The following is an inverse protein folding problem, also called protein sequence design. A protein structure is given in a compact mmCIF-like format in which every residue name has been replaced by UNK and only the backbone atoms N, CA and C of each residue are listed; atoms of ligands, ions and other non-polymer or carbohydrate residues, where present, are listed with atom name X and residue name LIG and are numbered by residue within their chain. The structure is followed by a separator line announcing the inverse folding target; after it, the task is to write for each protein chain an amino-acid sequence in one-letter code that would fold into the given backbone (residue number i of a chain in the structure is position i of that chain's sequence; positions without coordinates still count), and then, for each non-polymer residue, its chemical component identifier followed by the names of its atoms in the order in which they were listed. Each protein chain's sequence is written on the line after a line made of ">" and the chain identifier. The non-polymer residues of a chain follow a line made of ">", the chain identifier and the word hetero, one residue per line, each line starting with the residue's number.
data_IF_320406182318
#
_entry.id   IF_320406182318
#
_cell.length_a   1.000
_cell.length_b   1.000
_cell.length_c   1.000
_cell.angle_alpha   90.00
_cell.angle_beta   90.00
_cell.angle_gamma   90.00
#
_symmetry.space_group_name_H-M   'P 1'
#
loop_
_entity.id
_entity.type
_entity.pdbx_description
1 polymer ?
#
# COMPACT_ATOMS: atom_id res chain seq x y z
N UNK A 1 15.65 -8.56 -12.36
CA UNK A 1 15.94 -8.78 -11.00
C UNK A 1 14.84 -8.06 -10.21
N UNK A 2 14.50 -9.29 -9.29
CA UNK A 2 13.54 -9.15 -8.26
C UNK A 2 14.02 -8.69 -7.23
N UNK A 3 14.12 -6.72 -7.02
CA UNK A 3 14.51 -6.19 -5.80
C UNK A 3 13.25 -6.83 -5.01
N UNK A 4 13.79 -7.86 -4.08
CA UNK A 4 13.20 -8.06 -2.87
C UNK A 4 13.11 -7.24 -1.58
N UNK A 5 13.32 -5.61 -2.09
CA UNK A 5 13.38 -4.47 -1.17
C UNK A 5 12.09 -4.33 -0.75
N UNK A 6 11.99 -4.27 0.37
CA UNK A 6 10.11 -3.77 0.96
C UNK A 6 10.17 -2.63 0.33
N UNK A 7 9.23 -2.29 -0.77
CA UNK A 7 9.10 -0.77 -1.24
C UNK A 7 8.97 -0.03 0.12
N UNK A 8 9.27 1.04 -0.52
CA UNK A 8 9.55 1.85 0.70
C UNK A 8 7.92 2.91 0.18
N UNK A 9 7.44 3.18 1.27
CA UNK A 9 6.18 4.10 1.51
C UNK A 9 5.81 5.28 0.19
N UNK A 10 6.60 5.86 0.18
CA UNK A 10 7.00 6.62 -0.74
C UNK A 10 6.41 5.90 -2.31
N UNK A 11 7.17 4.31 -2.77
CA UNK A 11 6.93 3.88 -4.01
C UNK A 11 5.57 3.49 -3.84
N UNK A 12 4.71 2.93 -2.73
CA UNK A 12 3.45 2.45 -2.68
C UNK A 12 2.26 3.89 -2.93
N UNK A 13 2.77 5.04 -2.11
CA UNK A 13 1.84 6.05 -2.73
C UNK A 13 1.92 6.18 -3.98
N UNK A 14 3.15 6.73 -5.09
CA UNK A 14 2.70 6.72 -5.98
C UNK A 14 2.75 5.49 -7.26
N UNK A 15 3.06 3.95 -6.61
CA UNK A 15 1.83 3.13 -6.98
C UNK A 15 0.10 3.39 -7.01
N UNK A 16 -0.07 3.91 -5.56
CA UNK A 16 -1.77 4.38 -5.73
C UNK A 16 -1.83 5.25 -6.38
N UNK A 17 -1.32 6.65 -7.39
CA UNK A 17 -1.61 7.24 -7.78
C UNK A 17 -1.71 7.10 -9.22
N UNK A 18 -0.81 6.28 -9.90
CA UNK A 18 -0.57 5.57 -11.04
C UNK A 18 -1.52 4.98 -11.54
N UNK A 19 -2.57 4.02 -10.47
CA UNK A 19 -3.72 3.20 -10.46
C UNK A 19 -4.36 4.10 -10.69
N UNK A 20 -4.70 4.78 -9.67
CA UNK A 20 -5.92 5.83 -9.16
C UNK A 20 -6.22 6.32 -11.42
N UNK A 21 -4.83 6.89 -12.03
CA UNK A 21 -5.12 7.64 -12.86
C UNK A 21 -5.16 6.93 -14.17
N UNK A 22 -4.78 5.35 -14.09
CA UNK A 22 -4.78 4.18 -14.89
C UNK A 22 -6.41 3.83 -15.32
N UNK A 23 -6.87 3.96 -13.98
CA UNK A 23 -8.41 3.85 -13.99
C UNK A 23 -9.24 4.64 -14.45
N UNK A 24 -9.16 5.94 -13.92
CA UNK A 24 -9.38 6.70 -15.00
C UNK A 24 -9.38 6.99 -16.07
N UNK A 25 -8.48 6.66 -17.39
CA UNK A 25 -7.94 6.58 -18.48
C UNK A 25 -8.63 5.36 -19.09
N UNK A 26 -8.50 4.35 -18.57
CA UNK A 26 -8.94 3.29 -19.29
C UNK A 26 -10.18 2.93 -19.39
N UNK A 27 -10.59 2.48 -20.72
CA UNK A 27 -11.96 2.41 -21.63
C UNK A 27 -12.05 1.40 -21.53
N UNK A 28 -11.30 0.27 -21.11
CA UNK A 28 -11.64 -1.39 -20.78
C UNK A 28 -12.22 -1.61 -19.15
N UNK A 29 -13.71 -1.95 -19.16
CA UNK A 29 -14.07 -2.20 -18.26
C UNK A 29 -13.78 -3.34 -17.26
N UNK A 30 -13.39 -4.44 -17.62
CA UNK A 30 -12.71 -5.17 -17.04
C UNK A 30 -11.02 -5.27 -16.55
N UNK A 31 -10.29 -4.71 -17.43
CA UNK A 31 -9.07 -3.72 -16.66
C UNK A 31 -9.78 -2.59 -15.78
N UNK A 32 -10.43 -2.31 -15.54
CA UNK A 32 -10.80 -1.57 -14.28
C UNK A 32 -11.08 -1.82 -13.08
N UNK A 33 -11.98 -2.79 -13.47
CA UNK A 33 -12.36 -4.03 -12.20
C UNK A 33 -11.18 -4.62 -11.56
N UNK A 34 -9.97 -4.85 -12.49
CA UNK A 34 -8.72 -5.69 -11.58
C UNK A 34 -8.24 -4.53 -11.39
N UNK A 35 -7.74 -3.31 -12.04
CA UNK A 35 -7.06 -2.32 -11.15
C UNK A 35 -7.39 -1.66 -9.97
N UNK A 36 -8.77 -1.28 -9.76
CA UNK A 36 -9.51 -0.80 -9.09
C UNK A 36 -9.28 -1.82 -8.16
N UNK A 37 -9.31 -3.51 -7.76
CA UNK A 37 -9.11 -4.43 -6.98
C UNK A 37 -7.69 -3.91 -6.35
N UNK A 38 -6.77 -4.07 -7.66
CA UNK A 38 -4.95 -3.94 -7.13
C UNK A 38 -4.68 -2.64 -6.53
N UNK A 39 -5.82 -1.64 -6.25
CA UNK A 39 -5.56 -0.14 -5.71
C UNK A 39 -6.11 -0.44 -4.56
N UNK A 40 -7.23 -1.11 -3.91
CA UNK A 40 -7.50 -1.47 -2.57
C UNK A 40 -6.87 -1.93 -1.84
N UNK A 41 -6.11 -3.22 -2.65
CA UNK A 41 -5.38 -4.09 -1.59
C UNK A 41 -3.96 -3.22 -1.07
N UNK A 42 -3.38 -2.25 -2.18
CA UNK A 42 -2.53 -1.63 -2.05
C UNK A 42 -2.80 -0.36 -0.89
N UNK A 43 -3.72 0.12 -0.80
CA UNK A 43 -4.32 1.10 0.06
C UNK A 43 -4.00 0.51 1.22
N UNK A 44 -4.99 -0.90 1.36
CA UNK A 44 -4.89 -1.99 2.76
C UNK A 44 -3.17 -1.82 3.22
N UNK A 45 -2.75 -2.84 2.06
CA UNK A 45 -0.77 -2.46 2.78
C UNK A 45 -0.47 -1.14 3.14
N UNK A 46 -0.77 0.08 2.68
CA UNK A 46 -0.27 1.61 3.17
C UNK A 46 -1.30 1.56 4.64
N UNK A 47 -2.20 1.28 5.12
CA UNK A 47 -2.95 1.36 6.20
C UNK A 47 -2.90 0.28 7.44
N UNK A 48 -2.23 -0.66 6.81
CA UNK A 48 -1.63 -1.85 8.10
C UNK A 48 -0.06 -0.91 8.28
N UNK A 49 0.48 -0.95 7.19
CA UNK A 49 1.50 0.25 7.41
C UNK A 49 1.77 1.47 8.43
N UNK A 50 0.79 2.19 8.36
CA UNK A 50 0.44 3.56 9.32
C UNK A 50 0.37 2.98 10.59
N UNK A 51 -0.82 1.78 10.80
CA UNK A 51 -1.22 1.19 12.32
C UNK A 51 -0.44 0.24 13.23
N UNK A 52 0.67 -0.22 11.92
CA UNK A 52 1.35 -1.06 13.05
C UNK A 52 2.86 -0.36 13.26
N UNK A 53 2.97 0.67 12.94
CA UNK A 53 3.91 1.61 13.15
C UNK A 53 3.41 2.24 14.57
N UNK A 54 2.51 2.04 15.16
CA UNK A 54 1.46 2.89 15.93
C UNK A 54 2.01 1.84 17.50
N UNK A 55 2.14 0.47 17.49
CA UNK A 55 2.17 -0.58 18.39
C UNK A 55 3.84 -0.73 19.19
N UNK A 56 4.73 -0.17 18.58
CA UNK A 56 6.22 -0.72 18.67
C UNK A 56 6.23 0.27 19.90
N UNK A 57 5.54 1.06 20.80
CA UNK A 57 5.80 2.04 21.52
C UNK A 57 5.12 1.51 23.03
N UNK A 58 5.23 -0.07 23.29
CA UNK A 58 4.65 -0.69 24.51
C UNK A 58 4.86 -1.74 24.57
N UNK A 59 6.40 -1.83 24.99
CA UNK A 59 7.27 -2.95 25.20
C UNK A 59 7.93 -3.14 25.81
N UNK A 60 8.50 -1.78 26.79
CA UNK A 60 9.79 -1.59 27.68
C UNK A 60 9.49 -0.39 28.47
N UNK A 61 8.78 -1.14 29.88
CA UNK A 61 8.59 -0.82 30.72
C UNK A 61 8.50 -2.27 32.04
N UNK A 62 9.96 -1.71 32.56
CA UNK A 62 10.73 -2.38 33.49
C UNK A 62 10.18 -3.85 34.28
N UNK A 63 10.56 -4.90 34.13
CA UNK A 63 10.95 -6.13 35.57
C UNK A 63 11.45 -5.14 36.35
N UNK A 64 11.06 -5.21 37.83
CA UNK A 64 11.70 -5.23 39.06
C UNK A 64 10.76 -5.61 40.38
#
# INVERSE_FOLDING_TARGET
>A
MFDNTPLELEEVIDQCRALAYAIVELSNPEAKEILTFVLAERLNSLHQAFHTSETTVQGEVGHA
#
